data_IF_536496066833
#
_entry.id   IF_536496066833
#
_cell.length_a   1.000
_cell.length_b   1.000
_cell.length_c   1.000
_cell.angle_alpha   90.00
_cell.angle_beta   90.00
_cell.angle_gamma   90.00
#
_symmetry.space_group_name_H-M   'P 1'
#
loop_
_entity.id
_entity.type
_entity.pdbx_description
1 polymer ?
#
# COMPACT_ATOMS: atom_id res chain seq x y z
N UNK A 1 -35.54 -59.40 32.26
CA UNK A 1 -34.30 -58.61 31.78
C UNK A 1 -34.64 -57.69 30.80
N UNK A 2 -34.45 -56.33 31.30
CA UNK A 2 -34.82 -55.22 30.37
C UNK A 2 -33.38 -54.44 30.04
N UNK A 3 -33.01 -54.28 29.00
CA UNK A 3 -31.87 -53.78 28.75
C UNK A 3 -31.52 -52.52 28.16
N UNK A 4 -31.39 -51.40 29.47
CA UNK A 4 -31.69 -50.23 28.91
C UNK A 4 -30.70 -49.82 27.87
N UNK A 5 -30.83 -49.28 27.09
CA UNK A 5 -29.92 -48.58 25.64
C UNK A 5 -29.71 -46.85 26.19
N UNK A 6 -28.24 -46.91 26.48
CA UNK A 6 -28.11 -45.64 26.80
C UNK A 6 -27.98 -44.93 25.51
N UNK A 7 -28.29 -43.31 25.25
CA UNK A 7 -27.92 -42.55 24.05
C UNK A 7 -26.80 -41.83 24.14
N UNK A 8 -25.56 -42.27 23.64
CA UNK A 8 -24.71 -40.88 24.03
C UNK A 8 -24.98 -39.94 22.83
N UNK A 9 -25.29 -38.85 23.11
CA UNK A 9 -24.96 -38.28 22.43
C UNK A 9 -23.79 -37.60 22.16
N UNK A 10 -22.98 -37.95 21.52
CA UNK A 10 -21.33 -37.13 21.02
C UNK A 10 -22.15 -35.79 20.13
N UNK A 11 -21.95 -34.87 21.27
CA UNK A 11 -21.82 -33.45 20.82
C UNK A 11 -20.76 -32.97 20.28
N UNK A 12 -19.96 -33.38 19.00
CA UNK A 12 -19.36 -32.36 18.20
C UNK A 12 -18.61 -31.35 18.13
N UNK A 13 -18.25 -30.41 19.05
CA UNK A 13 -17.41 -29.60 19.23
C UNK A 13 -17.27 -29.06 18.22
N UNK A 14 -17.74 -28.49 16.70
CA UNK A 14 -17.25 -28.22 15.53
C UNK A 14 -16.00 -26.79 16.53
N UNK A 15 -14.30 -27.19 16.64
CA UNK A 15 -13.51 -26.38 17.16
C UNK A 15 -13.50 -25.20 15.83
N UNK A 16 -14.35 -24.21 15.64
CA UNK A 16 -14.33 -23.05 14.75
C UNK A 16 -12.61 -23.08 15.24
N UNK A 17 -11.83 -23.32 13.86
CA UNK A 17 -10.63 -23.09 13.50
C UNK A 17 -10.54 -21.37 13.19
N UNK A 18 -9.76 -20.53 14.17
CA UNK A 18 -10.03 -19.17 14.37
C UNK A 18 -8.99 -19.38 12.96
N UNK A 19 -9.33 -18.50 12.27
CA UNK A 19 -8.22 -18.36 10.72
C UNK A 19 -7.21 -17.24 11.51
N UNK A 20 -5.84 -17.93 11.59
CA UNK A 20 -5.29 -17.04 12.09
C UNK A 20 -4.75 -15.94 11.06
N UNK A 21 -5.23 -14.58 10.91
CA UNK A 21 -4.93 -13.71 10.50
C UNK A 21 -3.16 -13.06 10.71
N UNK A 22 -3.05 -12.69 9.25
CA UNK A 22 -1.85 -11.24 9.65
C UNK A 22 -1.80 -10.81 11.05
N UNK A 23 -0.84 -10.86 11.56
CA UNK A 23 -0.57 -9.47 12.57
C UNK A 23 -0.59 -8.64 12.10
N UNK A 24 -1.01 -7.50 13.21
CA UNK A 24 -1.33 -5.70 12.40
C UNK A 24 0.10 -5.44 12.87
N UNK A 25 0.82 -4.37 11.40
CA UNK A 25 1.88 -3.86 11.15
C UNK A 25 1.97 -2.59 12.05
N UNK A 26 2.63 -2.36 12.77
CA UNK A 26 3.12 -1.26 13.57
C UNK A 26 4.36 -0.93 12.60
N UNK A 27 4.05 0.96 13.56
CA UNK A 27 5.24 2.01 12.94
C UNK A 27 6.23 1.86 14.37
N UNK A 28 7.58 1.71 14.04
CA UNK A 28 8.88 1.42 14.57
C UNK A 28 9.96 2.64 14.24
N UNK A 29 10.39 4.16 14.04
CA UNK A 29 10.78 5.09 13.58
C UNK A 29 10.17 4.93 12.05
N UNK A 30 11.63 4.38 11.15
CA UNK A 30 11.19 4.36 9.81
C UNK A 30 10.88 3.39 8.77
N UNK A 31 10.54 2.06 9.82
CA UNK A 31 10.06 0.91 9.66
C UNK A 31 8.79 1.03 9.80
N UNK A 32 8.04 -0.32 9.01
CA UNK A 32 7.06 -1.14 9.24
C UNK A 32 7.68 -2.19 9.74
N UNK A 33 7.07 -2.80 11.17
CA UNK A 33 7.06 -4.12 11.93
C UNK A 33 6.04 -4.88 12.36
N UNK A 34 5.87 -6.03 12.46
CA UNK A 34 5.74 -6.84 12.33
C UNK A 34 4.89 -6.98 14.61
N UNK A 35 3.80 -6.46 14.61
CA UNK A 35 3.77 -6.50 16.19
C UNK A 35 4.10 -7.06 17.22
N UNK A 36 4.20 -8.45 16.64
CA UNK A 36 4.18 -9.62 17.19
C UNK A 36 5.73 -9.93 17.99
N UNK A 37 6.73 -10.07 16.68
CA UNK A 37 7.80 -10.66 16.61
C UNK A 37 9.20 -9.21 16.34
N UNK A 38 8.25 -8.26 15.92
CA UNK A 38 9.04 -6.93 15.84
C UNK A 38 9.91 -6.74 14.66
N UNK A 39 10.01 -7.87 13.31
CA UNK A 39 10.68 -8.32 12.30
C UNK A 39 10.55 -6.77 10.92
N UNK A 40 11.01 -6.50 10.63
CA UNK A 40 10.70 -5.38 9.38
C UNK A 40 10.11 -5.64 8.63
N UNK A 41 9.56 -5.16 8.14
CA UNK A 41 8.55 -5.42 6.44
C UNK A 41 8.64 -4.32 5.72
N UNK A 42 8.93 -5.05 4.86
CA UNK A 42 9.21 -3.76 3.41
C UNK A 42 8.06 -4.53 2.47
N UNK A 43 7.91 -3.39 1.85
CA UNK A 43 6.54 -3.03 1.10
C UNK A 43 6.95 -3.87 -0.67
N UNK A 44 6.27 -4.94 -0.85
CA UNK A 44 6.37 -5.32 -2.38
C UNK A 44 5.06 -5.26 -2.94
N UNK A 45 4.13 -4.38 -3.10
CA UNK A 45 3.11 -3.76 -3.76
C UNK A 45 2.90 -3.82 -4.84
N UNK A 46 1.34 -3.91 -5.06
CA UNK A 46 0.81 -3.27 -6.06
C UNK A 46 -0.63 -2.09 -5.74
N UNK A 47 -1.04 -1.37 -6.65
CA UNK A 47 -2.04 -0.69 -6.70
C UNK A 47 -3.58 -1.05 -7.22
N UNK A 48 -4.02 -1.53 -6.53
CA UNK A 48 -5.57 -2.39 -6.91
C UNK A 48 -6.93 -1.60 -6.64
N UNK A 49 -7.22 -1.18 -7.83
CA UNK A 49 -8.27 -0.29 -8.24
C UNK A 49 -8.97 -0.36 -9.86
N UNK A 50 -9.28 -2.33 -10.09
CA UNK A 50 -10.12 -2.75 -10.89
C UNK A 50 -11.41 -1.85 -11.23
N UNK A 51 -11.13 -1.28 -12.55
CA UNK A 51 -12.44 -0.63 -13.41
C UNK A 51 -11.84 0.77 -12.76
N UNK A 52 -10.85 1.26 -12.40
CA UNK A 52 -10.34 2.55 -11.81
C UNK A 52 -11.35 3.21 -10.97
N UNK A 53 -11.47 4.40 -11.13
CA UNK A 53 -12.78 5.71 -10.54
C UNK A 53 -14.31 5.30 -10.86
N UNK A 54 -14.46 4.50 -11.62
CA UNK A 54 -15.31 4.21 -12.39
C UNK A 54 -16.46 2.85 -11.45
N UNK A 55 -15.39 2.08 -10.95
CA UNK A 55 -15.88 0.99 -10.24
C UNK A 55 -16.71 1.30 -8.85
N UNK A 56 -16.62 2.73 -8.39
CA UNK A 56 -16.91 2.62 -7.01
C UNK A 56 -18.26 3.69 -7.16
N UNK A 57 -19.70 3.03 -6.44
CA UNK A 57 -20.85 3.34 -6.70
C UNK A 57 -21.65 2.80 -5.39
N UNK A 58 -22.72 2.95 -5.06
CA UNK A 58 -23.79 2.70 -3.85
C UNK A 58 -23.75 1.04 -4.21
N UNK A 59 -23.62 0.09 -4.46
CA UNK A 59 -23.65 -0.98 -4.97
C UNK A 59 -22.29 -1.99 -5.21
N UNK A 60 -21.51 -1.22 -5.42
CA UNK A 60 -19.83 -2.15 -5.96
C UNK A 60 -18.61 -1.49 -5.75
N UNK A 61 -17.39 -1.64 -5.36
CA UNK A 61 -16.30 -1.34 -5.54
C UNK A 61 -15.43 -2.16 -5.19
N UNK A 62 -14.61 -1.90 -5.84
CA UNK A 62 -13.15 -2.96 -6.27
C UNK A 62 -13.42 -4.44 -5.08
N UNK A 63 -13.73 -4.14 -3.57
CA UNK A 63 -14.02 -5.14 -2.51
C UNK A 63 -15.15 -5.45 -2.41
N UNK A 64 -15.84 -5.67 -3.30
CA UNK A 64 -17.69 -6.29 -3.49
C UNK A 64 -17.38 -7.52 -3.86
N UNK A 65 -16.74 -7.97 -5.25
CA UNK A 65 -16.27 -9.35 -6.33
C UNK A 65 -15.33 -10.17 -5.17
N UNK A 66 -16.05 -11.43 -4.61
CA UNK A 66 -14.63 -11.97 -4.00
C UNK A 66 -14.10 -13.19 -4.97
N UNK A 67 -14.77 -13.38 -5.86
CA UNK A 67 -13.83 -14.14 -7.24
C UNK A 67 -13.69 -13.73 -7.84
N UNK A 68 -13.23 -12.14 -8.32
CA UNK A 68 -12.60 -11.11 -8.28
C UNK A 68 -11.47 -11.25 -7.82
N UNK A 69 -11.42 -11.10 -6.22
CA UNK A 69 -10.52 -10.86 -5.37
C UNK A 69 -9.74 -11.88 -5.38
N UNK A 70 -10.26 -13.35 -5.40
CA UNK A 70 -9.67 -14.86 -5.37
C UNK A 70 -8.83 -15.03 -6.34
N UNK A 71 -9.47 -14.78 -7.81
CA UNK A 71 -8.58 -14.89 -8.72
C UNK A 71 -7.76 -13.97 -8.82
N UNK A 72 -7.19 -12.81 -8.35
CA UNK A 72 -6.35 -11.63 -7.99
C UNK A 72 -5.35 -11.71 -7.23
N UNK A 73 -5.92 -12.24 -6.22
CA UNK A 73 -4.85 -13.19 -5.19
C UNK A 73 -3.84 -14.26 -5.41
N UNK A 74 -4.55 -15.13 -6.16
CA UNK A 74 -3.73 -16.18 -6.88
C UNK A 74 -2.89 -15.83 -7.62
N UNK A 75 -3.23 -14.75 -7.99
CA UNK A 75 -1.95 -14.37 -9.00
C UNK A 75 -0.95 -13.63 -8.35
N UNK A 76 -1.44 -12.46 -7.75
CA UNK A 76 -0.63 -11.58 -6.46
C UNK A 76 0.49 -12.67 -5.91
N UNK A 77 -0.68 -14.11 -5.36
CA UNK A 77 0.32 -14.94 -4.70
C UNK A 77 2.08 -14.98 -5.53
N UNK A 78 1.83 -15.67 -6.90
CA UNK A 78 2.31 -16.00 -8.07
C UNK A 78 3.78 -14.61 -7.88
N UNK A 79 3.10 -13.78 -7.54
CA UNK A 79 4.11 -12.97 -8.27
C UNK A 79 4.90 -12.12 -6.91
N UNK A 80 4.64 -12.72 -5.43
CA UNK A 80 5.12 -12.16 -4.29
C UNK A 80 4.68 -11.11 -3.73
N UNK A 81 3.18 -10.25 -4.15
CA UNK A 81 2.72 -8.76 -4.11
C UNK A 81 2.48 -9.52 -2.81
N UNK A 82 2.52 -8.66 -1.80
CA UNK A 82 2.21 -8.53 0.28
C UNK A 82 1.54 -7.65 0.28
N UNK A 83 1.43 -6.48 -0.31
CA UNK A 83 0.58 -5.38 -0.14
C UNK A 83 -0.31 -4.83 -1.14
N UNK A 84 -1.47 -4.74 -1.00
CA UNK A 84 -2.42 -3.84 -1.88
C UNK A 84 -2.71 -2.54 -1.26
N UNK A 85 -2.29 -1.10 -2.54
CA UNK A 85 -3.25 0.12 -2.40
C UNK A 85 -4.81 0.08 -3.04
N UNK A 86 -5.69 0.98 -2.08
CA UNK A 86 -6.96 0.97 -2.93
C UNK A 86 -7.20 2.33 -2.64
N UNK A 87 -7.95 3.07 -3.66
CA UNK A 87 -7.83 4.36 -4.16
C UNK A 87 -9.48 5.03 -3.00
N UNK A 88 -10.80 4.05 -4.11
CA UNK A 88 -11.66 4.33 -3.55
C UNK A 88 -12.40 2.74 -2.96
N UNK A 89 -13.21 3.44 -2.05
CA UNK A 89 -14.44 2.39 -1.10
C UNK A 89 -15.63 2.83 -1.18
N UNK A 90 -17.01 2.13 -1.16
CA UNK A 90 -18.06 2.56 -0.53
C UNK A 90 -18.04 1.86 0.83
N UNK A 91 -18.01 3.02 2.21
CA UNK A 91 -18.27 2.18 3.55
C UNK A 91 -19.35 1.61 3.98
N UNK A 92 -20.48 1.47 3.26
CA UNK A 92 -21.42 0.79 3.28
C UNK A 92 -21.98 -0.99 2.88
N UNK A 93 -20.82 -1.26 1.93
CA UNK A 93 -20.67 -2.46 1.41
C UNK A 93 -20.36 -3.34 2.07
N UNK A 94 -20.22 -4.30 1.84
CA UNK A 94 -19.69 -5.46 3.39
C UNK A 94 -18.55 -5.74 2.20
N UNK A 95 -17.47 -5.99 2.89
CA UNK A 95 -16.12 -6.45 2.36
C UNK A 95 -15.61 -7.71 2.64
N UNK A 96 -16.27 -8.02 3.63
CA UNK A 96 -15.61 -9.57 4.46
C UNK A 96 -14.68 -10.08 3.72
N UNK A 97 -15.21 -10.52 2.40
CA UNK A 97 -14.99 -11.95 1.93
C UNK A 97 -13.57 -11.30 1.30
N UNK A 98 -13.24 -10.56 0.59
CA UNK A 98 -12.62 -9.99 -0.21
C UNK A 98 -10.80 -9.54 0.78
N UNK A 99 -11.73 -9.12 1.90
CA UNK A 99 -10.42 -8.41 2.76
C UNK A 99 -9.60 -10.03 3.31
N UNK A 100 -10.91 -10.93 3.74
CA UNK A 100 -10.14 -12.55 4.88
C UNK A 100 -9.52 -12.94 3.45
N UNK A 101 -9.97 -12.86 1.95
CA UNK A 101 -9.45 -13.56 1.24
C UNK A 101 -7.46 -12.91 0.97
N UNK A 102 -7.30 -11.70 1.12
CA UNK A 102 -6.39 -11.24 0.88
C UNK A 102 -5.07 -11.26 2.06
N UNK A 103 -5.98 -11.29 3.11
CA UNK A 103 -5.38 -11.82 4.47
C UNK A 103 -4.62 -13.16 4.58
N UNK A 104 -5.62 -14.11 4.02
CA UNK A 104 -5.36 -15.59 3.96
C UNK A 104 -4.14 -15.58 2.99
N UNK A 105 -4.50 -14.71 2.07
CA UNK A 105 -3.44 -14.80 0.76
C UNK A 105 -1.94 -14.04 1.59
N UNK A 106 -1.84 -13.71 2.61
CA UNK A 106 -0.80 -12.90 3.14
C UNK A 106 -0.21 -11.83 2.54
N UNK A 107 -1.31 -11.00 2.30
CA UNK A 107 -1.41 -9.51 1.79
C UNK A 107 -2.00 -8.49 2.47
N UNK A 108 -1.16 -7.45 3.03
CA UNK A 108 -2.05 -6.29 3.70
C UNK A 108 -2.66 -5.43 2.85
N UNK A 109 -3.51 -4.49 3.14
CA UNK A 109 -4.24 -3.03 3.11
C UNK A 109 -3.51 -1.83 2.93
N UNK A 110 -3.27 -1.08 2.17
CA UNK A 110 -3.57 0.41 2.72
C UNK A 110 -4.55 1.02 1.87
N UNK A 111 -5.02 1.31 2.60
CA UNK A 111 -6.66 2.07 2.16
C UNK A 111 -6.72 3.70 2.22
N UNK A 112 -6.94 4.18 1.06
CA UNK A 112 -7.59 5.54 1.39
C UNK A 112 -8.74 5.93 1.59
N UNK A 113 -8.82 6.72 2.38
CA UNK A 113 -10.07 6.98 3.28
C UNK A 113 -11.37 8.38 1.79
N UNK A 114 -10.19 8.78 1.27
CA UNK A 114 -11.11 9.82 0.11
C UNK A 114 -12.25 8.56 -0.76
N UNK A 115 -12.65 9.01 -1.98
CA UNK A 115 -13.87 8.80 -2.94
C UNK A 115 -14.09 9.74 -3.68
N UNK A 116 -14.48 9.60 -5.11
CA UNK A 116 -14.79 10.62 -5.70
C UNK A 116 -16.35 10.65 -5.90
N UNK A 117 -16.82 9.61 -4.85
CA UNK A 117 -18.70 10.22 -4.33
C UNK A 117 -18.72 11.66 -3.73
N UNK A 118 -19.87 11.88 -4.08
CA UNK A 118 -20.22 13.27 -3.18
C UNK A 118 -19.96 13.49 -2.08
N UNK A 119 -19.30 14.30 -1.29
CA UNK A 119 -18.57 14.61 -0.06
C UNK A 119 -17.55 13.73 0.22
N UNK A 120 -16.95 12.89 -0.77
CA UNK A 120 -15.96 12.00 -0.33
C UNK A 120 -14.36 12.37 -0.18
N UNK A 121 -14.25 13.66 -0.85
CA UNK A 121 -12.87 14.45 -0.59
C UNK A 121 -12.83 15.54 0.00
N UNK A 122 -11.42 15.91 -0.22
CA UNK A 122 -11.02 17.09 0.77
C UNK A 122 -10.89 18.29 -0.95
N UNK A 123 -11.23 19.30 -1.09
CA UNK A 123 -11.11 20.46 -2.43
C UNK A 123 -9.40 20.73 -2.38
N UNK A 124 -8.66 20.74 -2.94
CA UNK A 124 -7.66 21.11 -2.98
C UNK A 124 -7.38 22.41 -3.02
N UNK A 125 -8.24 23.16 -3.56
CA UNK A 125 -8.17 25.12 -3.64
C UNK A 125 -9.03 25.53 -2.29
N UNK A 126 -9.72 24.71 -2.24
CA UNK A 126 -10.73 25.33 -0.87
C UNK A 126 -11.58 24.67 0.44
N UNK A 127 -10.24 24.29 1.02
CA UNK A 127 -10.22 22.85 1.60
C UNK A 127 -11.46 22.97 2.79
N UNK A 128 -11.42 24.26 2.89
CA UNK A 128 -12.40 24.62 4.07
C UNK A 128 -14.25 24.69 4.24
N UNK A 129 -14.16 24.36 2.67
CA UNK A 129 -15.41 24.38 2.34
C UNK A 129 -15.74 22.86 2.07
N UNK A 130 -15.14 22.16 2.10
CA UNK A 130 -15.16 20.40 2.30
C UNK A 130 -14.57 19.76 3.49
N UNK A 131 -13.55 20.31 4.56
CA UNK A 131 -13.78 19.86 5.36
C UNK A 131 -14.92 20.04 6.83
N UNK A 132 -15.51 19.15 6.64
CA UNK A 132 -17.06 19.08 7.13
C UNK A 132 -17.62 18.13 7.89
N UNK A 133 -18.73 17.79 8.49
CA UNK A 133 -19.11 16.31 8.63
C UNK A 133 -19.56 15.48 7.95
N UNK A 134 -19.74 16.11 6.74
CA UNK A 134 -20.59 15.09 5.28
C UNK A 134 -19.00 14.57 4.48
N UNK A 135 -17.84 14.95 4.75
CA UNK A 135 -16.83 14.39 4.61
C UNK A 135 -16.49 13.45 5.38
N UNK A 136 -16.59 13.44 6.84
CA UNK A 136 -16.46 13.03 7.76
C UNK A 136 -16.91 11.82 8.04
N UNK A 137 -17.81 11.77 7.51
CA UNK A 137 -19.16 10.56 7.15
C UNK A 137 -18.34 9.44 6.19
N UNK A 138 -17.42 9.41 5.36
CA UNK A 138 -17.01 9.05 4.28
C UNK A 138 -15.37 8.71 4.69
N UNK A 139 -14.79 9.22 5.67
CA UNK A 139 -13.51 8.85 5.71
C UNK A 139 -13.30 8.20 7.43
N UNK A 140 -14.71 8.46 8.42
CA UNK A 140 -14.57 7.74 9.28
C UNK A 140 -15.44 5.98 8.88
N UNK A 141 -16.30 6.43 7.96
CA UNK A 141 -17.29 5.01 7.50
C UNK A 141 -15.88 3.93 7.02
N UNK A 142 -15.08 4.88 6.59
CA UNK A 142 -13.92 3.30 5.44
C UNK A 142 -12.95 2.59 6.93
N UNK A 143 -12.65 4.11 7.98
CA UNK A 143 -12.59 3.26 9.33
C UNK A 143 -13.24 2.42 10.11
N UNK A 144 -14.55 2.51 10.03
CA UNK A 144 -15.45 1.54 10.71
C UNK A 144 -15.59 0.25 9.85
N UNK A 145 -15.50 0.27 8.91
CA UNK A 145 -15.52 -0.73 7.67
C UNK A 145 -14.27 -1.78 8.25
N UNK A 146 -13.49 -1.18 8.08
CA UNK A 146 -12.06 -1.55 8.04
C UNK A 146 -11.31 -1.60 9.18
N UNK A 147 -11.67 -0.88 10.42
CA UNK A 147 -10.91 -1.21 11.83
C UNK A 147 -10.93 -2.66 12.52
N UNK A 148 -11.55 -3.53 12.01
CA UNK A 148 -11.32 -4.67 12.91
C UNK A 148 -10.86 -5.58 11.67
N UNK A 149 -10.10 -5.50 11.08
CA UNK A 149 -8.94 -6.46 10.02
C UNK A 149 -7.38 -6.08 10.26
N UNK A 150 -7.00 -7.26 10.97
CA UNK A 150 -5.45 -7.22 10.98
C UNK A 150 -4.36 -6.86 10.01
N UNK A 151 -4.85 -7.13 9.12
CA UNK A 151 -4.28 -6.89 7.56
C UNK A 151 -4.41 -5.84 6.92
N UNK A 152 -5.18 -4.72 7.44
CA UNK A 152 -5.09 -3.39 6.76
C UNK A 152 -3.55 -2.54 7.70
N UNK A 153 -2.86 -2.82 6.93
CA UNK A 153 -1.58 -1.85 7.39
C UNK A 153 -1.97 -0.37 7.40
N UNK A 154 -2.51 0.43 7.14
CA UNK A 154 -2.72 2.06 7.56
C UNK A 154 -3.68 2.66 6.40
N UNK A 155 -3.94 3.57 6.78
CA UNK A 155 -4.82 5.11 6.02
C UNK A 155 -4.72 5.57 5.19
N UNK A 156 -4.65 5.87 4.25
CA UNK A 156 -3.94 7.78 3.93
C UNK A 156 -5.06 8.38 3.81
N UNK A 157 -5.02 9.63 4.76
CA UNK A 157 -5.88 10.59 4.88
C UNK A 157 -6.07 11.51 3.56
N UNK A 158 -4.68 11.61 2.73
CA UNK A 158 -5.42 12.43 0.65
C UNK A 158 -4.35 11.63 0.65
N UNK A 159 -4.64 12.00 -1.14
CA UNK A 159 -3.77 11.54 -2.53
C UNK A 159 -3.86 13.01 -3.08
N UNK A 160 -2.27 13.21 -3.18
CA UNK A 160 -1.85 14.56 -3.77
C UNK A 160 -2.71 15.71 -3.67
N UNK A 161 -3.55 16.13 -2.52
CA UNK A 161 -4.01 17.10 -2.29
C UNK A 161 -3.28 18.25 -2.25
N UNK A 162 -1.58 18.58 -1.88
CA UNK A 162 -0.96 19.15 -2.37
C UNK A 162 -0.37 18.91 -3.69
N UNK A 163 -0.53 19.89 -4.30
CA UNK A 163 -0.04 19.72 -5.63
C UNK A 163 0.13 21.06 -6.43
N UNK A 164 0.31 21.45 -7.47
CA UNK A 164 0.00 22.53 -8.52
C UNK A 164 -1.03 23.75 -8.49
N UNK A 165 -2.44 22.67 -8.26
CA UNK A 165 -3.59 23.35 -8.36
C UNK A 165 -4.06 23.61 -6.78
N UNK A 166 -3.52 23.20 -5.58
CA UNK A 166 -3.90 23.40 -4.46
C UNK A 166 -3.50 24.92 -3.58
N UNK A 167 -4.30 25.28 -3.19
CA UNK A 167 -4.14 26.40 -1.95
C UNK A 167 -2.97 25.94 -1.14
N UNK A 168 -2.34 27.31 -0.64
CA UNK A 168 -1.23 26.90 0.12
C UNK A 168 -1.66 27.09 1.52
N UNK A 169 -2.84 26.64 1.71
CA UNK A 169 -3.56 26.40 3.03
C UNK A 169 -3.87 24.90 3.46
N UNK A 170 -3.59 23.52 2.02
CA UNK A 170 -4.21 22.76 1.93
C UNK A 170 -3.54 21.73 2.76
N UNK A 171 -1.96 22.00 3.34
CA UNK A 171 -1.27 21.35 4.29
C UNK A 171 -1.88 21.23 5.71
N UNK A 172 -1.99 22.22 6.04
CA UNK A 172 -3.53 22.28 7.24
C UNK A 172 -4.13 21.55 7.82
N UNK A 173 -5.05 22.18 6.07
CA UNK A 173 -6.25 20.68 6.41
C UNK A 173 -6.06 18.92 6.42
N UNK A 174 -5.14 19.04 5.39
CA UNK A 174 -4.93 17.36 5.56
C UNK A 174 -4.44 16.99 6.70
N UNK A 175 -3.34 17.89 7.49
CA UNK A 175 -2.78 17.44 8.46
C UNK A 175 -3.82 17.74 10.01
N UNK A 176 -4.95 18.43 9.74
CA UNK A 176 -6.25 18.64 10.42
C UNK A 176 -7.05 17.23 10.36
N UNK A 177 -6.90 16.82 9.06
CA UNK A 177 -7.77 14.93 8.61
C UNK A 177 -7.16 14.54 9.64
N UNK A 178 -5.65 13.83 9.43
CA UNK A 178 -4.93 12.97 10.22
C UNK A 178 -4.76 13.17 11.39
N UNK A 179 -5.20 14.41 12.32
CA UNK A 179 -5.22 14.47 13.57
C UNK A 179 -6.87 13.52 14.00
N UNK A 180 -7.83 13.96 13.07
CA UNK A 180 -8.76 13.42 13.30
C UNK A 180 -9.60 12.31 13.57
N UNK A 181 -8.80 11.64 12.70
CA UNK A 181 -8.72 9.99 12.13
C UNK A 181 -8.18 9.39 13.20
N UNK A 182 -6.91 9.90 13.53
CA UNK A 182 -5.74 9.27 14.86
C UNK A 182 -6.58 9.14 15.85
N UNK A 183 -7.42 10.77 16.39
CA UNK A 183 -8.10 10.57 17.47
C UNK A 183 -9.52 9.91 17.29
N UNK A 184 -9.90 9.51 16.03
CA UNK A 184 -11.12 8.94 16.15
C UNK A 184 -11.00 7.13 16.09
N UNK A 185 -9.78 7.16 15.74
CA UNK A 185 -9.08 5.41 15.80
C UNK A 185 -8.70 5.22 17.54
N UNK A 186 -8.09 5.84 17.98
CA UNK A 186 -7.44 6.01 19.33
C UNK A 186 -9.01 5.98 20.26
N UNK A 187 -10.29 6.34 20.08
CA UNK A 187 -10.97 6.05 20.69
C UNK A 187 -12.09 5.49 20.25
N UNK A 188 -12.07 4.88 19.20
CA UNK A 188 -13.34 3.48 18.59
C UNK A 188 -12.55 2.62 17.93
N UNK A 189 -11.33 2.33 17.84
CA UNK A 189 -11.29 0.98 16.82
C UNK A 189 -10.19 0.04 18.18
N UNK A 190 -10.17 -1.35 17.86
CA UNK A 190 -9.58 -2.16 18.98
C UNK A 190 -7.97 -2.03 18.73
N UNK A 191 -7.39 -2.08 17.79
CA UNK A 191 -5.76 -1.55 17.86
C UNK A 191 -5.56 -0.03 17.40
N UNK A 192 -4.00 0.22 17.20
CA UNK A 192 -3.73 1.57 16.28
C UNK A 192 -3.51 1.42 15.20
N UNK A 193 -4.05 2.08 13.86
CA UNK A 193 -4.02 2.05 13.00
C UNK A 193 -3.26 3.13 12.51
N UNK A 194 -2.00 2.53 11.51
CA UNK A 194 -1.38 3.94 11.05
C UNK A 194 -2.18 5.02 9.92
N UNK A 195 -1.77 5.93 10.57
CA UNK A 195 -2.40 7.12 9.63
C UNK A 195 -1.43 8.32 8.55
N UNK A 196 -1.43 7.72 7.10
CA UNK A 196 -0.34 8.80 6.69
C UNK A 196 -0.61 9.33 5.47
N UNK A 197 0.25 9.91 4.30
CA UNK A 197 -0.31 10.98 3.24
C UNK A 197 0.52 10.48 2.02
N UNK A 198 -0.47 10.48 1.18
CA UNK A 198 0.56 10.10 -0.28
C UNK A 198 0.12 11.39 -0.97
N UNK A 199 1.65 11.44 -1.52
CA UNK A 199 2.40 12.94 -2.17
C UNK A 199 2.55 12.76 -3.39
N UNK A 200 2.43 13.72 -4.49
CA UNK A 200 2.89 13.92 -5.77
C UNK A 200 4.12 14.40 -5.51
N UNK A 201 5.34 13.50 -6.41
CA UNK A 201 6.57 14.09 -6.48
C UNK A 201 6.58 15.36 -7.37
N UNK A 202 6.63 16.59 -6.59
CA UNK A 202 6.47 17.39 -6.96
C UNK A 202 7.72 18.40 -6.18
N UNK A 203 9.22 18.62 -6.96
CA UNK A 203 10.43 18.28 -6.66
C UNK A 203 10.61 19.81 -5.83
N UNK A 204 9.74 20.91 -6.00
CA UNK A 204 9.96 22.19 -5.22
C UNK A 204 9.57 22.24 -3.61
N UNK A 205 8.29 20.98 -3.44
CA UNK A 205 7.68 21.09 -2.29
C UNK A 205 7.59 19.83 -1.67
N UNK A 206 8.11 19.00 -2.23
CA UNK A 206 7.90 17.17 -1.51
C UNK A 206 8.70 17.05 0.02
N UNK A 207 9.76 17.98 -0.05
CA UNK A 207 10.75 17.62 1.41
C UNK A 207 10.18 18.41 2.43
N UNK A 208 9.49 19.63 1.88
CA UNK A 208 8.56 20.72 2.75
C UNK A 208 7.60 19.92 3.35
N UNK A 209 6.75 19.52 2.18
CA UNK A 209 5.77 18.55 3.08
C UNK A 209 5.38 17.62 3.83
N UNK A 210 6.81 16.37 3.23
CA UNK A 210 7.03 16.01 4.49
C UNK A 210 6.98 16.11 5.96
N UNK A 211 8.65 17.50 5.91
CA UNK A 211 8.76 17.82 6.87
C UNK A 211 7.42 18.49 7.57
N UNK A 212 6.67 19.56 6.95
CA UNK A 212 5.39 19.75 7.33
C UNK A 212 4.71 18.87 8.50
N UNK A 213 4.29 17.89 7.95
CA UNK A 213 3.21 16.36 8.48
C UNK A 213 4.24 15.62 9.31
N UNK A 214 5.83 15.01 9.45
CA UNK A 214 6.12 14.99 10.35
C UNK A 214 7.00 15.70 11.66
N UNK A 215 6.97 16.74 11.36
CA UNK A 215 7.55 18.15 12.46
C UNK A 215 6.61 17.50 13.80
N UNK A 216 7.11 18.01 15.01
CA UNK A 216 6.55 17.76 16.21
C UNK A 216 5.75 19.53 16.20
N UNK A 217 4.67 19.57 16.82
CA UNK A 217 4.04 20.33 17.32
C UNK A 217 3.98 21.00 18.68
N UNK A 218 4.43 21.10 19.43
CA UNK A 218 4.78 21.60 21.04
C UNK A 218 3.45 21.33 22.09
N UNK A 219 1.81 21.52 20.81
CA UNK A 219 0.70 21.35 21.82
C UNK A 219 -0.09 20.01 20.82
N UNK A 220 0.94 19.19 20.25
CA UNK A 220 -0.32 17.82 19.84
C UNK A 220 1.18 17.45 19.20
N UNK A 221 0.93 15.83 19.10
CA UNK A 221 1.71 15.25 18.41
C UNK A 221 0.80 14.08 17.34
N UNK A 222 -0.81 14.39 17.86
CA UNK A 222 -1.68 13.28 17.45
C UNK A 222 -1.86 13.73 15.51
N UNK A 223 -1.54 14.96 15.07
CA UNK A 223 -1.83 15.46 14.11
C UNK A 223 -0.15 14.66 13.41
N UNK A 224 0.55 14.23 13.52
CA UNK A 224 1.75 13.99 12.92
C UNK A 224 1.40 12.64 12.41
N UNK A 225 1.88 12.07 10.78
CA UNK A 225 1.61 11.50 9.62
C UNK A 225 2.57 10.34 10.70
N UNK A 226 1.97 9.09 10.48
CA UNK A 226 2.72 7.83 10.78
C UNK A 226 3.26 7.00 9.77
N UNK A 227 3.24 7.52 8.67
CA UNK A 227 4.10 6.61 7.63
C UNK A 227 3.33 8.04 6.24
N UNK A 228 5.11 8.29 4.96
CA UNK A 228 4.53 8.96 4.12
C UNK A 228 4.62 8.11 2.90
N UNK A 229 4.25 8.34 1.71
CA UNK A 229 3.65 7.62 0.41
C UNK A 229 4.41 8.72 -0.16
N UNK A 230 4.74 8.15 -1.60
CA UNK A 230 5.46 8.78 -2.69
C UNK A 230 4.57 8.54 -3.82
N UNK A 231 4.43 8.86 -4.85
CA UNK A 231 3.91 8.49 -5.95
C UNK A 231 5.29 9.53 -6.93
N UNK A 232 6.05 8.37 -7.49
CA UNK A 232 7.55 8.37 -8.31
C UNK A 232 7.55 8.20 -9.76
N UNK A 233 7.73 8.43 -10.15
CA UNK A 233 7.48 7.67 -11.62
C UNK A 233 8.93 8.42 -12.40
N UNK A 234 9.90 8.83 -11.83
CA UNK A 234 10.90 9.23 -12.19
C UNK A 234 11.88 8.07 -12.80
N UNK A 235 12.09 7.14 -12.30
CA UNK A 235 12.49 6.16 -13.46
C UNK A 235 11.87 5.81 -14.44
N UNK A 236 12.38 5.53 -15.70
CA UNK A 236 11.60 4.95 -17.39
C UNK A 236 13.03 4.54 -17.81
N UNK A 237 12.26 3.52 -17.99
CA UNK A 237 13.41 2.77 -19.03
C UNK A 237 14.56 1.89 -18.04
N UNK A 238 15.98 2.49 -19.19
CA UNK A 238 17.11 2.14 -18.62
C UNK A 238 17.85 3.00 -17.95
N UNK A 239 16.70 4.08 -16.99
CA UNK A 239 17.60 4.75 -15.93
C UNK A 239 18.06 4.07 -15.21
N UNK A 240 19.38 5.14 -14.38
CA UNK A 240 20.11 4.34 -13.54
C UNK A 240 19.59 5.14 -11.95
N UNK A 241 20.04 4.73 -10.80
CA UNK A 241 19.85 5.42 -9.68
C UNK A 241 20.24 7.03 -9.55
N UNK A 242 21.33 7.45 -10.18
CA UNK A 242 21.55 8.63 -10.14
C UNK A 242 20.50 9.48 -11.56
N UNK A 243 20.11 8.74 -12.45
CA UNK A 243 20.05 9.61 -13.43
C UNK A 243 17.94 9.66 -13.62
N UNK A 244 17.68 8.79 -12.91
CA UNK A 244 16.17 8.71 -12.17
C UNK A 244 16.21 9.74 -10.66
N UNK A 245 16.92 10.51 -10.56
CA UNK A 245 17.36 11.18 -9.54
C UNK A 245 16.96 10.28 -8.11
N UNK A 246 16.89 9.24 -8.14
CA UNK A 246 17.00 8.39 -6.66
C UNK A 246 17.47 8.34 -5.82
N UNK A 247 18.61 8.50 -6.34
CA UNK A 247 19.74 8.85 -5.21
C UNK A 247 19.77 10.58 -4.26
N UNK A 248 18.78 11.02 -4.91
CA UNK A 248 18.40 12.73 -4.64
C UNK A 248 17.37 12.29 -3.71
N UNK A 249 16.24 11.60 -3.73
CA UNK A 249 15.40 11.11 -2.98
C UNK A 249 15.73 10.34 -1.66
N UNK A 250 17.10 9.59 -2.05
CA UNK A 250 17.36 8.76 -1.24
C UNK A 250 18.09 9.65 -0.37
N UNK A 251 18.75 10.19 -0.49
CA UNK A 251 19.39 12.03 0.37
C UNK A 251 18.32 12.85 1.01
N UNK A 252 17.13 12.99 0.59
CA UNK A 252 16.25 14.10 1.25
C UNK A 252 15.67 13.13 2.03
N UNK A 253 15.00 11.84 1.80
CA UNK A 253 14.37 10.99 3.22
C UNK A 253 15.67 9.98 3.96
N UNK A 254 16.76 10.32 3.84
CA UNK A 254 17.59 9.53 4.67
C UNK A 254 17.73 9.93 6.05
N UNK A 255 17.41 10.69 6.71
CA UNK A 255 16.32 11.16 8.32
C UNK A 255 15.03 11.56 8.14
N UNK A 256 13.94 11.09 7.42
CA UNK A 256 12.33 10.52 7.81
C UNK A 256 12.03 9.97 9.25
N UNK A 257 11.12 10.42 9.66
CA UNK A 257 10.95 9.68 11.38
C UNK A 257 9.88 9.13 11.21
N UNK A 258 9.80 8.71 10.46
CA UNK A 258 8.12 7.60 9.50
C UNK A 258 8.12 6.94 8.45
N UNK A 259 7.91 5.41 8.05
CA UNK A 259 8.37 4.76 7.44
C UNK A 259 8.32 5.71 5.62
N UNK A 260 8.65 5.52 4.60
CA UNK A 260 8.22 6.19 3.79
C UNK A 260 8.54 5.03 2.79
N UNK A 261 7.47 5.62 1.35
CA UNK A 261 7.57 4.16 0.50
C UNK A 261 7.36 5.18 -0.65
N UNK A 262 7.49 4.27 -1.94
CA UNK A 262 6.78 4.84 -3.33
C UNK A 262 5.65 3.92 -3.12
N UNK A 263 4.33 5.17 -3.05
CA UNK A 263 2.78 4.53 -2.58
C UNK A 263 2.64 4.49 -4.41
N UNK A 264 3.15 4.90 -5.14
CA UNK A 264 3.27 4.61 -6.98
C UNK A 264 4.26 4.46 -7.18
N UNK A 265 4.89 3.48 -7.87
CA UNK A 265 5.89 3.75 -9.33
C UNK A 265 5.87 2.84 -10.39
N UNK A 266 6.42 2.86 -11.48
CA UNK A 266 6.56 2.31 -12.40
C UNK A 266 6.07 2.63 -14.13
N UNK A 267 6.92 3.92 -14.20
CA UNK A 267 7.30 4.89 -14.98
C UNK A 267 6.77 4.32 -16.76
N UNK A 268 5.63 4.40 -17.40
CA UNK A 268 5.46 3.65 -18.66
C UNK A 268 5.47 4.05 -19.96
N UNK A 269 6.23 5.62 -19.85
CA UNK A 269 6.71 6.33 -21.22
C UNK A 269 8.02 4.86 -22.22
N UNK A 270 8.42 4.14 -21.59
CA UNK A 270 9.10 3.61 -22.26
C UNK A 270 8.40 1.70 -22.23
N UNK A 271 7.63 1.06 -22.82
CA UNK A 271 7.27 0.06 -22.94
C UNK A 271 7.73 -1.27 -23.59
N UNK A 272 7.61 -2.16 -23.14
CA UNK A 272 7.41 -3.18 -21.98
C UNK A 272 7.97 -2.51 -20.72
N UNK A 273 7.26 -2.19 -19.93
CA UNK A 273 8.39 -2.00 -18.84
C UNK A 273 8.69 -2.96 -18.30
N UNK A 274 10.18 -2.75 -18.13
CA UNK A 274 11.21 -3.92 -17.12
C UNK A 274 11.61 -3.79 -16.03
N UNK A 275 10.97 -2.56 -15.53
CA UNK A 275 11.08 -2.64 -13.84
C UNK A 275 12.42 -2.74 -12.88
N UNK A 276 13.45 -2.13 -13.87
CA UNK A 276 14.67 -2.12 -12.98
C UNK A 276 15.13 -1.29 -12.14
N UNK A 277 14.31 -0.15 -11.73
CA UNK A 277 13.74 0.54 -10.65
C UNK A 277 13.88 -0.99 -9.06
N UNK A 278 13.10 -1.95 -9.51
CA UNK A 278 12.82 -2.58 -7.91
C UNK A 278 14.21 -2.59 -7.59
N UNK A 279 15.24 -3.35 -8.34
CA UNK A 279 16.68 -3.34 -7.80
C UNK A 279 17.24 -2.22 -7.26
N UNK A 280 16.69 -1.09 -7.28
CA UNK A 280 17.37 0.03 -6.70
C UNK A 280 16.62 0.22 -5.64
N UNK A 281 15.31 0.29 -6.18
CA UNK A 281 14.56 0.76 -4.46
C UNK A 281 14.46 -0.87 -3.30
N UNK A 282 15.13 -1.80 -3.21
CA UNK A 282 15.64 -2.58 -2.45
C UNK A 282 16.91 -2.80 -2.34
N UNK A 283 17.49 -2.13 -3.21
CA UNK A 283 19.49 -1.89 -2.74
C UNK A 283 19.76 -1.79 -1.49
N UNK A 284 20.84 -1.49 -1.42
CA UNK A 284 21.27 -1.80 0.14
C UNK A 284 21.44 0.53 0.17
N UNK A 285 21.20 1.32 -0.72
CA UNK A 285 20.81 2.42 -0.78
C UNK A 285 20.15 2.85 -0.26
N UNK A 286 18.97 2.42 -1.27
CA UNK A 286 17.05 3.14 -0.42
C UNK A 286 16.55 2.33 0.34
N UNK A 287 16.99 1.07 0.80
CA UNK A 287 16.38 0.61 1.78
C UNK A 287 16.57 0.92 3.24
N UNK A 288 17.61 2.15 3.26
CA UNK A 288 17.86 3.04 4.44
C UNK A 288 16.92 3.84 4.17
N UNK A 289 16.36 4.41 3.60
CA UNK A 289 15.52 5.32 3.74
C UNK A 289 13.56 4.95 3.36
N UNK A 290 14.02 4.24 2.07
CA UNK A 290 12.90 3.65 2.03
C UNK A 290 11.79 2.28 2.26
N UNK A 291 11.08 2.44 2.94
CA UNK A 291 10.11 0.64 3.34
C UNK A 291 9.64 -0.03 1.81
N UNK A 292 10.13 -0.01 0.97
CA UNK A 292 9.74 -0.12 -0.46
C UNK A 292 8.90 0.41 -1.46
N UNK A 293 7.52 -0.35 -1.82
CA UNK A 293 6.60 0.42 -2.75
C UNK A 293 5.71 -0.45 -3.47
N UNK A 294 5.08 0.48 -4.53
CA UNK A 294 3.89 -0.41 -4.69
C UNK A 294 3.83 -0.24 -6.44
N UNK A 295 3.85 -0.92 -7.38
CA UNK A 295 3.79 -0.73 -8.56
C UNK A 295 2.46 -0.44 -8.88
N UNK A 296 2.20 0.80 -9.86
CA UNK A 296 0.85 1.03 -10.85
C UNK A 296 0.86 0.43 -11.90
N UNK A 297 -0.80 -0.18 -12.19
CA UNK A 297 -1.41 -0.63 -11.58
C UNK A 297 -1.65 -1.98 -11.54
N UNK A 298 -2.67 -2.63 -10.97
CA UNK A 298 -2.93 -4.10 -11.08
C UNK A 298 -3.97 -4.17 -12.28
N UNK A 299 -4.79 -3.71 -13.18
CA UNK A 299 -5.69 -4.00 -14.02
C UNK A 299 -5.08 -2.76 -15.50
N UNK A 300 -5.35 -3.87 -16.08
CA UNK A 300 -5.27 -2.92 -17.16
C UNK A 300 -6.21 -2.01 -17.83
N UNK A 301 -6.23 -0.53 -17.73
CA UNK A 301 -7.51 0.27 -18.28
C UNK A 301 -6.43 1.52 -19.32
N UNK A 302 -7.42 2.54 -19.52
CA UNK A 302 -7.27 3.30 -20.50
C UNK A 302 -5.93 3.84 -20.72
N UNK A 303 -5.36 3.92 -19.86
CA UNK A 303 -3.71 4.97 -19.05
C UNK A 303 -2.35 3.59 -19.48
N UNK A 304 -2.60 2.52 -19.79
CA UNK A 304 -1.50 1.95 -20.52
C UNK A 304 -0.43 1.16 -19.10
N UNK A 305 -1.25 1.18 -17.84
CA UNK A 305 -0.52 0.90 -16.90
C UNK A 305 -0.21 -0.70 -16.27
N UNK A 306 -1.82 -1.48 -16.92
CA UNK A 306 -1.78 -2.84 -16.26
C UNK A 306 -1.12 -4.13 -15.94
N UNK A 307 -0.92 -4.66 -14.80
CA UNK A 307 -0.05 -6.16 -14.78
C UNK A 307 -0.81 -7.15 -15.76
N UNK A 308 -2.68 -6.57 -15.59
CA UNK A 308 -3.54 -8.17 -16.17
C UNK A 308 -4.07 -7.62 -16.57
N UNK A 309 -4.96 -8.26 -17.60
CA UNK A 309 -6.24 -7.48 -18.43
C UNK A 309 -7.19 -8.38 -18.12
N UNK A 310 -8.18 -8.19 -17.54
CA UNK A 310 -9.89 -9.21 -17.16
C UNK A 310 -10.29 -8.74 -18.66
N UNK A 311 -10.37 -9.94 -19.73
CA UNK A 311 -10.67 -10.00 -20.69
C UNK A 311 -13.16 -9.95 -20.48
N UNK A 312 -13.34 -10.81 -19.07
CA UNK A 312 -14.79 -10.78 -19.41
C UNK A 312 -14.60 -11.91 -17.57
N UNK A 313 -15.91 -11.87 -16.50
CA UNK A 313 -15.74 -12.56 -15.68
C UNK A 313 -14.83 -14.13 -15.43
N UNK A 314 -14.86 -14.80 -16.30
CA UNK A 314 -14.12 -16.05 -16.48
C UNK A 314 -12.83 -16.62 -16.97
N UNK A 315 -12.01 -14.96 -17.42
CA UNK A 315 -10.44 -15.07 -18.21
C UNK A 315 -9.83 -13.52 -17.75
N UNK A 316 -9.07 -13.84 -17.64
CA UNK A 316 -7.52 -13.31 -17.48
C UNK A 316 -6.76 -13.40 -18.23
N UNK A 317 -5.72 -12.63 -18.63
CA UNK A 317 -4.76 -12.34 -19.35
C UNK A 317 -3.68 -11.82 -18.39
N UNK A 318 -2.15 -12.64 -18.19
CA UNK A 318 -0.81 -11.70 -17.26
C UNK A 318 -0.39 -10.53 -18.82
N UNK A 319 -0.07 -9.79 -18.47
CA UNK A 319 0.27 -8.87 -19.54
C UNK A 319 2.10 -9.00 -19.50
N UNK A 320 2.97 -8.86 -20.69
CA UNK A 320 4.23 -8.61 -20.75
C UNK A 320 5.07 -7.76 -18.90
N UNK A 321 4.39 -7.45 -18.95
CA UNK A 321 4.93 -6.64 -17.61
C UNK A 321 5.19 -7.22 -16.42
N UNK A 322 3.56 -8.02 -16.15
CA UNK A 322 3.70 -9.11 -15.22
C UNK A 322 5.37 -9.96 -14.66
N UNK A 323 5.14 -10.66 -16.19
CA UNK A 323 6.42 -11.39 -16.48
C UNK A 323 7.58 -10.36 -16.12
N UNK A 324 7.95 -9.06 -16.51
CA UNK A 324 8.99 -8.63 -16.45
C UNK A 324 9.43 -8.11 -14.62
N UNK A 325 8.08 -7.84 -13.81
CA UNK A 325 7.87 -7.32 -12.97
C UNK A 325 7.98 -8.76 -12.41
N UNK A 326 7.69 -10.02 -12.45
CA UNK A 326 7.94 -11.06 -11.55
C UNK A 326 9.18 -11.35 -11.56
N UNK A 327 10.05 -11.35 -12.88
CA UNK A 327 11.69 -11.44 -12.77
C UNK A 327 12.40 -10.48 -11.89
N UNK A 328 12.17 -9.30 -11.79
CA UNK A 328 12.71 -8.26 -11.00
C UNK A 328 12.28 -8.55 -9.50
N UNK A 329 11.35 -8.95 -9.20
CA UNK A 329 10.93 -9.63 -7.45
C UNK A 329 11.08 -11.04 -7.22
N UNK A 330 11.75 -11.62 -7.92
CA UNK A 330 12.28 -12.98 -7.56
C UNK A 330 13.81 -12.98 -7.81
N UNK A 331 14.85 -11.89 -8.46
CA UNK A 331 16.18 -11.69 -8.03
C UNK A 331 16.41 -10.71 -6.05
N UNK A 332 15.24 -10.52 -5.45
CA UNK A 332 15.30 -9.92 -4.26
C UNK A 332 15.81 -10.84 -3.25
N UNK A 333 16.68 -10.22 -2.50
CA UNK A 333 17.03 -10.62 -1.25
C UNK A 333 16.22 -10.28 -0.16
N UNK A 334 15.04 -11.15 -0.31
CA UNK A 334 14.00 -10.60 0.88
C UNK A 334 14.99 -10.88 2.46
N UNK A 335 15.91 -11.97 2.97
CA UNK A 335 16.39 -12.16 4.16
C UNK A 335 17.06 -10.92 4.46
N UNK A 336 17.51 -9.76 3.35
CA UNK A 336 18.23 -9.06 3.90
C UNK A 336 17.65 -7.49 3.99
N UNK A 337 16.51 -7.48 3.10
CA UNK A 337 15.56 -6.55 3.05
C UNK A 337 14.69 -6.46 4.28
N UNK A 338 13.66 -7.73 4.60
CA UNK A 338 12.90 -7.97 6.13
C UNK A 338 13.93 -7.82 7.35
N UNK A 339 15.27 -7.17 7.15
CA UNK A 339 16.76 -6.79 8.73
C UNK A 339 15.99 -5.27 8.53
N UNK A 340 15.94 -5.07 10.25
CA UNK A 340 15.79 -3.47 10.59
C UNK A 340 17.48 -3.48 11.13
N UNK A 341 17.89 -2.43 11.10
CA UNK A 341 19.19 -2.07 11.58
C UNK A 341 18.56 -0.84 12.74
N UNK A 342 19.05 -0.74 14.44
CA UNK A 342 18.94 0.24 15.22
C UNK A 342 18.92 1.53 14.68
N UNK A 343 19.72 2.18 13.57
CA UNK A 343 19.63 3.54 13.32
C UNK A 343 18.53 3.84 12.07
N UNK A 344 17.31 2.87 12.03
CA UNK A 344 16.63 3.20 11.83
C UNK A 344 15.39 3.65 12.29
N UNK A 345 15.11 2.85 13.64
CA UNK A 345 14.25 3.14 14.61
C UNK A 345 14.66 4.58 15.31
N UNK A 346 15.54 4.80 15.24
CA UNK A 346 16.22 5.92 16.65
C UNK A 346 16.09 7.73 16.54
N UNK A 347 15.29 8.31 14.82
CA UNK A 347 15.33 9.15 14.42
C UNK A 347 14.56 9.68 14.77
N UNK A 348 14.75 11.13 15.62
CA UNK A 348 13.57 11.98 16.39
C UNK A 348 12.82 12.82 15.69
N UNK A 349 11.92 12.82 15.54
CA UNK A 349 10.96 14.23 14.49
C UNK A 349 11.71 15.70 15.53
N UNK A 350 11.78 16.37 14.51
CA UNK A 350 12.29 18.05 14.79
C UNK A 350 10.95 18.33 15.41
N UNK A 351 11.01 19.75 15.56
CA UNK A 351 9.92 20.73 15.93
C UNK A 351 9.73 21.24 15.47
N UNK A 352 8.79 21.33 14.95
CA UNK A 352 8.01 22.47 14.43
C UNK A 352 8.18 24.09 13.88
N UNK A 353 8.93 24.54 13.21
CA UNK A 353 9.01 25.82 12.70
C UNK A 353 9.42 26.11 11.82
N UNK A 354 9.38 27.22 11.33
CA UNK A 354 8.84 27.80 10.00
C UNK A 354 9.97 27.88 8.81
N UNK A 355 11.51 27.64 9.34
CA UNK A 355 12.58 27.50 9.06
C UNK A 355 12.73 26.29 8.42
N UNK A 356 12.03 25.04 8.58
CA UNK A 356 12.01 24.09 7.83
C UNK A 356 11.05 23.79 7.05
N UNK A 357 10.55 24.73 6.97
CA UNK A 357 9.88 24.87 5.37
C UNK A 357 10.71 25.93 4.14
N UNK A 358 10.85 25.77 2.89
CA UNK A 358 12.15 26.38 2.61
C UNK A 358 11.71 27.29 1.34
N UNK A 359 10.19 26.27 0.29
CA UNK A 359 10.34 26.58 -0.91
C UNK A 359 9.48 27.85 -0.99
N UNK A 360 8.82 28.73 0.27
CA UNK A 360 7.96 29.77 0.14
C UNK A 360 6.84 29.31 -0.47
N UNK A 361 6.08 28.27 -0.94
CA UNK A 361 5.13 27.89 -1.67
C UNK A 361 4.00 27.22 -0.52
N UNK A 362 4.35 26.91 0.84
CA UNK A 362 3.33 25.92 1.47
C UNK A 362 3.84 26.89 2.75
N UNK A 363 2.34 26.22 3.28
CA UNK A 363 2.17 26.86 4.66
C UNK A 363 3.24 26.82 5.72
N UNK A 364 3.58 27.32 6.35
CA UNK A 364 4.59 27.67 7.52
C UNK A 364 4.59 27.54 8.60
N UNK A 365 3.55 27.44 9.27
CA UNK A 365 2.67 27.51 10.46
C UNK A 365 1.63 26.19 10.02
N UNK A 366 1.77 25.89 11.90
CA UNK A 366 0.51 25.11 12.47
C UNK A 366 -0.37 25.42 12.90
N UNK A 367 -0.78 26.38 12.83
CA UNK A 367 -2.55 26.67 13.22
C UNK A 367 -3.45 25.84 12.50
N UNK A 368 -3.52 24.76 13.01
CA UNK A 368 -4.73 23.72 12.33
C UNK A 368 -6.04 24.16 12.30
N UNK A 369 -7.12 23.81 11.50
CA UNK A 369 -8.71 24.41 11.95
C UNK A 369 -8.72 23.54 12.76
N UNK A 370 -9.81 24.34 14.00
CA UNK A 370 -10.63 23.13 14.81
C UNK A 370 -11.19 21.99 14.27
N UNK A 371 -11.05 20.77 14.83
CA UNK A 371 -12.33 19.71 14.60
C UNK A 371 -14.04 20.30 14.58
N UNK A 372 -14.27 20.39 13.40
CA UNK A 372 -16.08 21.04 13.36
C UNK A 372 -16.66 19.73 14.72
N UNK A 373 -17.43 20.90 15.39
CA UNK A 373 -18.20 20.37 16.28
C UNK A 373 -19.06 18.77 16.29
N UNK A 374 -19.44 18.87 15.10
CA UNK A 374 -20.39 17.24 14.43
C UNK A 374 -19.08 16.43 14.40
N UNK A 375 -17.62 16.77 14.02
CA UNK A 375 -16.91 16.08 13.74
C UNK A 375 -16.17 15.20 15.02
N UNK A 376 -16.29 16.16 16.04
CA UNK A 376 -15.73 15.99 17.26
C UNK A 376 -17.41 15.11 18.18
N UNK A 377 -17.96 15.22 17.66
CA UNK A 377 -18.99 14.46 18.68
C UNK A 377 -19.27 12.65 17.36
N UNK A 378 -19.13 12.78 16.34
CA UNK A 378 -18.56 11.61 16.23
C UNK A 378 -17.17 10.96 16.78
N UNK A 379 -15.95 11.31 16.54
CA UNK A 379 -15.21 11.04 17.21
C UNK A 379 -15.56 10.62 18.90
N UNK A 380 -16.05 11.28 19.66
CA UNK A 380 -16.56 11.09 20.90
C UNK A 380 -17.33 9.84 21.15
N UNK A 381 -18.06 9.44 20.31
CA UNK A 381 -19.59 8.53 20.39
C UNK A 381 -19.45 7.04 18.96
N UNK A 382 -18.45 7.98 18.44
CA UNK A 382 -18.33 6.81 16.90
C UNK A 382 -19.30 7.26 16.03
N UNK A 383 -19.49 6.67 15.10
CA UNK A 383 -20.69 7.35 13.39
C UNK A 383 -21.79 6.14 14.39
N UNK A 384 -22.87 7.26 13.89
CA UNK A 384 -24.27 6.49 14.05
C UNK A 384 -24.38 5.19 12.57
N UNK A 385 -24.93 4.47 12.87
CA UNK A 385 -24.91 2.86 12.07
C UNK A 385 -23.85 3.11 10.91
N UNK A 386 -22.68 3.01 11.73
CA UNK A 386 -21.92 2.12 11.53
C UNK A 386 -21.64 0.85 10.89
N UNK A 387 -20.81 0.97 9.88
CA UNK A 387 -20.58 -0.17 9.19
C UNK A 387 -19.60 -1.06 9.63
N UNK A 388 -19.27 -2.37 9.96
CA UNK A 388 -18.27 -2.83 10.65
C UNK A 388 -18.37 -4.38 9.81
N UNK A 389 -16.74 -4.68 9.75
CA UNK A 389 -16.11 -5.46 8.56
C UNK A 389 -16.03 -6.59 9.97
N UNK A 390 -15.56 -7.75 10.10
CA UNK A 390 -15.56 -9.26 10.28
C UNK A 390 -14.59 -9.99 9.14
N UNK A 391 -13.64 -10.95 10.32
CA UNK A 391 -12.85 -12.10 9.12
C UNK A 391 -13.89 -12.76 8.97
N UNK A 392 -14.32 -13.91 7.53
CA UNK A 392 -14.68 -14.92 7.38
C UNK A 392 -14.27 -15.89 7.02
N UNK A 393 -14.60 -17.17 6.96
CA UNK A 393 -13.89 -18.46 6.45
C UNK A 393 -13.75 -18.27 5.20
N UNK A 394 -12.16 -18.69 4.15
CA UNK A 394 -11.79 -18.66 3.33
C UNK A 394 -11.48 -20.05 2.89
N UNK A 395 -11.48 -20.53 1.99
CA UNK A 395 -10.73 -22.20 1.54
C UNK A 395 -10.12 -21.48 0.02
N UNK A 396 -8.75 -22.27 0.00
CA UNK A 396 -7.89 -22.32 -0.78
C UNK A 396 -8.32 -23.50 -2.33
N UNK A 397 -7.87 -23.16 -2.83
CA UNK A 397 -8.17 -24.45 -4.13
C UNK A 397 -7.87 -23.52 -5.46
N UNK A 398 -7.54 -24.48 -6.56
CA UNK A 398 -7.31 -23.65 -8.35
C UNK A 398 -8.66 -22.75 -8.66
N UNK A 399 -8.69 -21.58 -8.72
CA UNK A 399 -9.25 -20.37 -9.31
C UNK A 399 -10.54 -21.60 -11.09
N UNK A 400 -11.47 -20.66 -10.67
CA UNK A 400 -12.27 -21.19 -11.71
C UNK A 400 -12.15 -20.78 -13.37
N UNK A 401 -11.29 -19.34 -13.30
CA UNK A 401 -11.24 -18.35 -14.12
C UNK A 401 -9.94 -19.40 -14.78
N UNK A 402 -10.25 -18.59 -16.04
CA UNK A 402 -8.94 -19.79 -17.26
C UNK A 402 -8.13 -18.12 -17.23
N UNK A 403 -6.61 -18.67 -17.22
CA UNK A 403 -5.44 -17.44 -16.81
C UNK A 403 -4.66 -17.89 -18.43
N UNK A 404 -4.24 -16.71 -18.81
CA UNK A 404 -3.37 -17.04 -20.20
C UNK A 404 -2.20 -15.74 -19.74
N UNK A 405 -0.84 -16.67 -20.72
CA UNK A 405 0.23 -15.55 -20.78
C UNK A 405 0.21 -14.03 -21.62
N UNK A 406 0.63 -13.44 -21.50
CA UNK A 406 0.58 -12.84 -22.79
C UNK A 406 1.06 -13.04 -24.05
N UNK A 407 1.41 -14.33 -24.36
CA UNK A 407 1.93 -15.05 -25.64
C UNK A 407 0.56 -15.74 -25.86
N UNK A 408 -0.18 -15.87 -25.48
CA UNK A 408 -1.83 -16.91 -25.59
C UNK A 408 -1.88 -18.16 -24.96
N UNK A 409 -0.59 -18.35 -24.53
CA UNK A 409 -0.74 -19.29 -23.67
C UNK A 409 -1.22 -19.34 -22.56
N UNK A 410 -2.14 -20.91 -22.04
CA UNK A 410 -2.72 -20.50 -20.88
C UNK A 410 -1.50 -21.50 -19.71
N UNK A 411 -2.11 -20.47 -18.44
CA UNK A 411 -1.58 -20.80 -17.42
C UNK A 411 -2.15 -21.74 -16.68
N UNK A 412 -2.08 -23.51 -16.06
CA UNK A 412 -2.87 -24.12 -15.36
C UNK A 412 -2.35 -24.54 -14.16
N UNK A 413 -3.74 -24.50 -12.87
CA UNK A 413 -3.31 -24.96 -11.87
C UNK A 413 -3.26 -23.58 -10.76
N UNK A 414 -3.62 -22.57 -11.94
CA UNK A 414 -3.81 -21.42 -11.33
C UNK A 414 -4.49 -21.60 -9.91
N UNK A 415 -3.61 -21.22 -8.43
CA UNK A 415 -4.76 -21.87 -7.15
C UNK A 415 -4.63 -20.43 -5.82
N UNK A 416 -5.50 -20.37 -5.60
CA UNK A 416 -5.33 -19.89 -4.18
C UNK A 416 -4.98 -20.18 -3.12
N UNK A 417 -4.03 -20.08 -2.60
CA UNK A 417 -3.62 -20.25 -1.02
C UNK A 417 -3.39 -19.90 0.15
N UNK A 418 -4.67 -20.58 0.58
CA UNK A 418 -4.34 -19.83 2.92
C UNK A 418 -3.16 -20.36 3.09
N UNK A 419 -2.29 -19.43 3.50
CA UNK A 419 -1.22 -19.29 3.86
C UNK A 419 -1.66 -19.53 5.65
N UNK A 420 -0.46 -20.15 6.40
CA UNK A 420 -0.60 -20.98 7.23
C UNK A 420 -0.02 -19.91 8.18
N UNK A 421 -0.31 -19.51 9.36
CA UNK A 421 -0.31 -18.82 10.65
C UNK A 421 0.19 -17.26 10.28
N UNK A 422 0.86 -16.39 10.64
CA UNK A 422 1.15 -14.89 10.62
C UNK A 422 2.90 -14.49 9.44
N UNK A 423 2.25 -15.40 8.35
CA UNK A 423 2.97 -15.59 6.92
C UNK A 423 2.63 -14.66 5.99
N UNK A 424 3.75 -13.24 5.91
CA UNK A 424 3.60 -12.20 4.41
C UNK A 424 3.38 -13.48 3.58
N UNK A 425 3.30 -13.18 2.46
CA UNK A 425 3.19 -13.21 0.84
C UNK A 425 4.88 -12.80 0.12
N UNK A 426 5.62 -13.49 -0.41
CA UNK A 426 6.87 -13.47 -0.89
C UNK A 426 7.30 -13.92 -2.09
N UNK A 427 7.79 -13.18 -2.98
CA UNK A 427 8.82 -13.47 -4.35
C UNK A 427 8.56 -15.26 -4.35
N UNK A 428 8.11 -15.76 -4.94
CA UNK A 428 8.22 -17.39 -4.60
C UNK A 428 9.56 -18.20 -5.65
N UNK A 429 10.37 -17.03 -6.06
CA UNK A 429 11.19 -17.51 -7.11
C UNK A 429 11.02 -18.32 -8.56
N UNK A 430 9.53 -18.57 -8.71
CA UNK A 430 8.86 -19.24 -10.26
C UNK A 430 8.86 -18.69 -11.19
N UNK A 431 8.43 -18.91 -12.09
CA UNK A 431 8.50 -17.99 -13.13
C UNK A 431 6.90 -18.39 -13.60
N UNK A 432 6.53 -17.13 -14.34
CA UNK A 432 5.09 -17.25 -14.30
C UNK A 432 4.06 -18.46 -15.23
N UNK A 433 5.03 -18.66 -16.14
CA UNK A 433 4.19 -20.19 -17.11
C UNK A 433 4.71 -21.09 -16.53
N UNK A 434 5.21 -21.59 -15.03
CA UNK A 434 5.32 -22.68 -14.66
C UNK A 434 3.73 -23.05 -13.87
N UNK A 435 3.53 -24.30 -13.93
CA UNK A 435 2.47 -24.98 -13.00
C UNK A 435 2.78 -25.41 -11.61
N UNK A 436 2.23 -24.50 -10.61
CA UNK A 436 2.66 -25.04 -9.42
C UNK A 436 2.85 -26.35 -9.02
N UNK A 437 3.96 -26.97 -9.26
CA UNK A 437 4.10 -28.21 -8.56
C UNK A 437 5.10 -28.30 -7.50
N UNK A 438 4.39 -28.66 -6.37
CA UNK A 438 4.93 -29.27 -4.92
C UNK A 438 6.36 -29.46 -4.88
N UNK A 439 7.42 -28.23 -4.84
CA UNK A 439 8.52 -28.46 -4.35
C UNK A 439 8.78 -28.39 -2.90
N UNK A 440 9.10 -29.69 -2.03
CA UNK A 440 9.70 -29.45 -0.68
C UNK A 440 11.39 -28.92 -0.98
N UNK A 441 11.41 -28.23 -0.02
CA UNK A 441 13.22 -27.43 -0.55
C UNK A 441 14.28 -28.59 0.55
N UNK A 442 14.49 -29.41 -0.33
CA UNK A 442 16.17 -29.89 0.09
C UNK A 442 17.13 -29.39 -0.24
N UNK A 443 17.80 -28.78 0.88
CA UNK A 443 18.79 -27.81 0.33
C UNK A 443 20.34 -28.65 -0.15
N UNK A 444 20.83 -28.76 -1.49
CA UNK A 444 21.79 -29.24 -1.49
C UNK A 444 22.92 -28.24 -1.55
N UNK A 445 24.22 -27.78 -1.17
CA UNK A 445 25.11 -26.71 -1.25
C UNK A 445 26.15 -27.11 -2.69
N UNK A 446 25.88 -26.12 -2.96
CA UNK A 446 27.02 -26.40 -4.48
C UNK A 446 28.12 -24.90 -4.36
N UNK A 447 29.17 -24.83 -3.93
CA UNK A 447 29.89 -23.81 -3.90
C UNK A 447 30.32 -23.78 -5.35
N UNK A 448 30.45 -22.50 -5.96
CA UNK A 448 31.27 -21.71 -6.87
C UNK A 448 31.89 -20.48 -6.52
N UNK A 449 32.75 -20.43 -7.39
CA UNK A 449 33.82 -18.97 -7.26
C UNK A 449 33.76 -18.72 -8.16
N UNK A 450 33.59 -17.27 -8.15
CA UNK A 450 33.59 -16.60 -9.75
C UNK A 450 34.60 -15.12 -9.64
N UNK A 451 36.04 -15.30 -9.77
CA UNK A 451 36.55 -14.05 -9.58
C UNK A 451 36.38 -12.53 -10.19
N UNK A 452 36.95 -11.52 -9.42
CA UNK A 452 36.28 -10.19 -10.31
C UNK A 452 37.65 -10.07 -11.43
N UNK A 453 37.45 -9.26 -12.15
CA UNK A 453 38.55 -8.59 -13.28
C UNK A 453 37.24 -7.07 -13.66
N UNK A 454 38.30 -6.00 -13.27
CA UNK A 454 37.82 -4.64 -13.18
C UNK A 454 38.11 -5.00 -15.06
N UNK A 455 37.55 -3.73 -15.42
CA UNK A 455 38.01 -2.83 -16.77
C UNK A 455 37.47 -1.05 -16.66
N UNK A 456 38.12 -0.55 -16.68
CA UNK A 456 37.92 1.22 -16.71
C UNK A 456 37.85 1.96 -18.02
N UNK A 457 37.17 2.98 -17.79
CA UNK A 457 36.65 3.96 -18.82
C UNK A 457 36.57 4.43 -20.15
N UNK A 458 36.13 5.62 -20.22
CA UNK A 458 36.48 6.67 -19.02
C UNK A 458 34.84 7.59 -20.02
N UNK A 459 34.56 8.83 -19.34
CA UNK A 459 33.36 9.25 -18.77
C UNK A 459 33.53 10.50 -20.36
N UNK A 460 32.04 11.25 -20.59
CA UNK A 460 32.22 12.12 -21.51
C UNK A 460 30.82 13.12 -21.12
N UNK A 461 30.99 14.45 -20.07
CA UNK A 461 29.89 15.10 -19.67
C UNK A 461 29.12 15.72 -20.82
N UNK A 462 27.74 15.95 -20.46
CA UNK A 462 27.14 17.15 -20.87
C UNK A 462 25.78 16.81 -20.54
N UNK A 463 24.94 17.47 -19.53
CA UNK A 463 24.75 19.04 -19.12
C UNK A 463 23.48 19.78 -19.87
N UNK A 464 22.97 19.44 -18.69
CA UNK A 464 21.54 20.67 -18.78
C UNK A 464 20.36 20.37 -19.10
N UNK A 465 19.22 20.75 -18.13
CA UNK A 465 18.11 21.57 -18.56
C UNK A 465 16.87 20.37 -18.47
N UNK A 466 15.58 20.63 -17.84
CA UNK A 466 14.31 21.48 -18.20
C UNK A 466 13.31 20.33 -17.65
N UNK A 467 12.97 20.31 -16.87
CA UNK A 467 11.46 19.50 -16.44
C UNK A 467 10.68 20.16 -16.76
N UNK A 468 9.39 19.80 -17.03
CA UNK A 468 8.01 20.03 -17.77
C UNK A 468 6.93 19.08 -17.79
N UNK A 469 5.84 18.94 -17.25
CA UNK A 469 4.77 18.44 -17.30
C UNK A 469 4.47 16.69 -17.88
N UNK A 470 3.90 15.98 -16.35
CA UNK A 470 2.82 14.69 -16.67
C UNK A 470 2.15 14.88 -15.71
N UNK A 471 0.90 15.75 -15.80
CA UNK A 471 -0.17 15.36 -15.45
C UNK A 471 -0.98 15.00 -16.24
N UNK A 472 -1.65 13.76 -15.96
CA UNK A 472 -2.43 13.08 -16.56
C UNK A 472 -2.90 11.76 -15.84
N UNK A 473 -2.46 11.75 -14.78
CA UNK A 473 -3.13 10.31 -13.65
C UNK A 473 -3.39 10.48 -12.53
N UNK A 474 -4.50 11.69 -12.33
CA UNK A 474 -5.33 12.04 -10.85
C UNK A 474 -6.22 13.21 -11.64
N UNK A 475 -7.32 12.94 -12.26
CA UNK A 475 -8.23 13.41 -11.99
C UNK A 475 -9.14 12.50 -10.83
N UNK A 476 -9.18 12.77 -9.81
CA UNK A 476 -9.66 12.68 -8.92
C UNK A 476 -9.16 13.26 -7.51
#
# INVERSE_FOLDING_TARGET
>A
MVVSAGRFFTAACALAGSALALSPLEVDGKDFVNSKTKERFQIIGVDYQPGGTNAVNTKSDPLTDSDACMRDAALMQRLGINTIRIYNMQPTLNHDKCVSIFSEAGIYMILDVNSPLANGSLNRAEPWTTYDAAYFEQVFGIIEAFKNYENVLGFFAGNEVINQDSTWLAPAYVRAVVRDMKNYIAKNAPRTIPVGYSAADVSDILTDTAHYFECEMSNSTNSRIDFFGLNSYSWCGDASYTSSGYDVLTEDFANATVPVFFSEYGCNKVTPRTFTEVQALYGEEMTQAFSGGLVYEWTQETNDYGLVMINNTNTVTTLIDYDNLQKQFNELDIGRIMKSNGSQTSVKAETCSPSIITSGKLLNSWGLPATPSKVSDYIESGLPNAPTGSFVAVSGGVIPQKVYDYTGKEITGVEFKVLTGDEANTPSGNSSSSSTGTSSSSSSTGTSTHNAASLNGPSVARGGLGGLFMLLASLL
#
